data_IF_655381710555
#
_entry.id   IF_655381710555
#
_cell.length_a   1.000
_cell.length_b   1.000
_cell.length_c   1.000
_cell.angle_alpha   90.00
_cell.angle_beta   90.00
_cell.angle_gamma   90.00
#
_symmetry.space_group_name_H-M   'P 1'
#
loop_
_entity.id
_entity.type
_entity.pdbx_description
1 polymer ?
#
# COMPACT_ATOMS: atom_id res chain seq x y z
N UNK A 1 -46.24 -29.42 5.00
CA UNK A 1 -45.97 -29.86 3.51
C UNK A 1 -46.40 -28.71 2.41
N UNK A 2 -45.50 -28.66 1.61
CA UNK A 2 -45.63 -27.51 0.93
C UNK A 2 -46.65 -27.95 -0.49
N UNK A 3 -47.49 -26.66 -1.59
CA UNK A 3 -47.93 -27.07 -2.11
C UNK A 3 -48.15 -28.36 -3.25
N UNK A 4 -46.81 -28.60 -3.17
CA UNK A 4 -45.97 -29.92 -4.60
C UNK A 4 -46.18 -30.88 -3.49
N UNK A 5 -46.80 -31.27 -2.36
CA UNK A 5 -46.74 -32.82 -2.05
C UNK A 5 -45.20 -32.91 -0.97
N UNK A 6 -44.41 -32.14 -0.92
CA UNK A 6 -42.86 -32.13 -0.09
C UNK A 6 -42.84 -32.11 1.07
N UNK A 7 -42.50 -32.95 2.02
CA UNK A 7 -42.42 -32.82 3.55
C UNK A 7 -41.29 -32.30 3.92
N UNK A 8 -40.85 -31.25 4.29
CA UNK A 8 -39.37 -30.85 5.03
C UNK A 8 -39.58 -30.50 6.28
N UNK A 9 -38.28 -31.08 6.40
CA UNK A 9 -37.74 -31.52 8.28
C UNK A 9 -37.16 -30.44 8.61
N UNK A 10 -37.70 -30.01 10.19
CA UNK A 10 -36.75 -28.98 10.89
C UNK A 10 -35.86 -29.94 11.87
N UNK A 11 -34.52 -30.11 11.70
CA UNK A 11 -33.83 -30.49 12.59
C UNK A 11 -33.17 -29.29 13.37
N UNK A 12 -33.12 -29.98 15.23
CA UNK A 12 -33.11 -28.39 15.94
C UNK A 12 -32.02 -29.12 16.99
N UNK A 13 -30.93 -28.76 17.11
CA UNK A 13 -30.05 -29.01 17.77
C UNK A 13 -29.61 -27.65 18.96
N UNK A 14 -29.01 -28.34 20.34
CA UNK A 14 -28.50 -26.81 21.05
C UNK A 14 -27.51 -26.32 20.98
N UNK A 15 -27.03 -25.45 20.75
CA UNK A 15 -25.88 -24.59 21.13
C UNK A 15 -25.48 -23.96 22.59
N UNK A 16 -25.56 -25.39 23.28
CA UNK A 16 -25.18 -24.32 24.70
C UNK A 16 -26.15 -23.05 25.28
N UNK A 17 -25.73 -22.56 26.12
CA UNK A 17 -26.45 -21.22 26.75
C UNK A 17 -25.89 -19.64 26.65
N UNK A 18 -27.17 -19.02 26.76
CA UNK A 18 -26.70 -17.66 26.51
C UNK A 18 -25.80 -16.88 27.68
N UNK A 19 -25.40 -15.76 27.58
CA UNK A 19 -25.17 -15.07 29.32
C UNK A 19 -26.30 -14.75 30.27
N UNK A 20 -27.64 -15.15 29.91
CA UNK A 20 -28.83 -15.18 30.74
C UNK A 20 -28.99 -16.53 31.29
N UNK A 21 -28.40 -17.69 30.82
CA UNK A 21 -28.31 -19.03 30.61
C UNK A 21 -29.98 -20.03 30.25
N UNK A 22 -30.04 -19.07 28.76
CA UNK A 22 -31.43 -19.57 28.43
C UNK A 22 -30.28 -19.87 27.24
N UNK A 23 -31.06 -21.30 26.30
CA UNK A 23 -30.76 -22.66 25.70
C UNK A 23 -30.64 -22.00 24.06
N UNK A 24 -29.35 -22.06 23.56
CA UNK A 24 -29.78 -21.56 22.46
C UNK A 24 -29.61 -22.55 21.48
N UNK A 25 -30.32 -22.71 20.81
CA UNK A 25 -31.52 -23.86 19.60
C UNK A 25 -31.09 -23.47 18.32
N UNK A 26 -30.30 -24.33 17.50
CA UNK A 26 -29.82 -24.05 16.16
C UNK A 26 -31.01 -24.79 15.44
N UNK A 27 -31.18 -24.34 14.13
CA UNK A 27 -32.80 -24.81 13.70
C UNK A 27 -31.93 -25.42 11.81
N UNK A 28 -31.78 -26.41 11.16
CA UNK A 28 -32.13 -26.53 9.73
C UNK A 28 -32.99 -27.37 9.50
N UNK A 29 -33.09 -26.47 8.15
CA UNK A 29 -34.98 -27.48 7.35
C UNK A 29 -33.79 -28.51 6.08
N UNK A 30 -33.96 -29.61 6.65
CA UNK A 30 -33.99 -30.77 5.03
C UNK A 30 -35.19 -31.40 4.32
N UNK A 31 -35.14 -31.21 3.43
CA UNK A 31 -35.84 -31.71 2.14
C UNK A 31 -35.74 -32.83 1.24
N UNK A 32 -35.84 -34.43 2.07
CA UNK A 32 -35.72 -35.29 1.55
C UNK A 32 -36.23 -35.46 -0.36
N UNK A 33 -35.51 -36.10 -1.71
CA UNK A 33 -35.62 -36.40 -2.50
C UNK A 33 -36.98 -37.15 -2.26
N UNK A 34 -37.86 -36.63 -3.87
CA UNK A 34 -38.92 -37.04 -3.74
C UNK A 34 -38.74 -38.80 -3.69
N UNK A 35 -39.97 -38.94 -2.84
CA UNK A 35 -40.24 -40.96 -3.00
C UNK A 35 -39.15 -41.59 -1.48
N UNK A 36 -38.66 -40.75 -0.79
CA UNK A 36 -37.66 -41.04 0.26
C UNK A 36 -39.27 -41.32 1.38
N UNK A 37 -38.94 -42.25 1.75
CA UNK A 37 -40.18 -42.74 2.81
C UNK A 37 -39.52 -44.08 3.40
N UNK A 38 -40.44 -44.49 4.59
CA UNK A 38 -40.33 -45.41 5.40
C UNK A 38 -38.94 -45.14 6.70
N UNK A 39 -38.33 -46.33 6.62
CA UNK A 39 -37.09 -46.55 7.26
C UNK A 39 -35.39 -45.60 6.31
N UNK A 40 -35.49 -45.70 5.27
CA UNK A 40 -34.75 -45.19 4.16
C UNK A 40 -34.91 -43.90 4.71
N UNK A 41 -36.15 -42.71 5.17
CA UNK A 41 -35.62 -41.35 5.45
C UNK A 41 -35.80 -41.10 6.64
N UNK A 42 -35.79 -42.47 8.00
CA UNK A 42 -35.61 -42.10 9.32
C UNK A 42 -34.24 -42.17 9.13
N UNK A 43 -33.26 -42.94 8.40
CA UNK A 43 -31.93 -43.32 8.49
C UNK A 43 -31.03 -41.95 8.18
N UNK A 44 -31.72 -41.42 6.83
CA UNK A 44 -31.33 -40.41 6.36
C UNK A 44 -30.95 -39.11 7.17
N UNK A 45 -32.58 -39.03 7.93
CA UNK A 45 -33.02 -37.79 9.26
C UNK A 45 -32.07 -37.55 10.19
N UNK A 46 -32.04 -38.89 10.41
CA UNK A 46 -30.58 -39.54 11.43
C UNK A 46 -29.45 -39.24 11.68
N UNK A 47 -28.95 -39.65 9.70
CA UNK A 47 -28.11 -39.27 9.57
C UNK A 47 -27.74 -37.44 9.25
N UNK A 48 -28.65 -37.29 8.85
CA UNK A 48 -27.84 -35.32 9.08
C UNK A 48 -28.64 -34.78 10.19
N UNK A 49 -29.17 -35.14 11.45
CA UNK A 49 -29.45 -34.63 12.47
C UNK A 49 -27.59 -34.93 13.47
N UNK A 50 -27.17 -36.05 13.26
CA UNK A 50 -25.89 -36.34 13.75
C UNK A 50 -24.47 -35.47 13.21
N UNK A 51 -24.93 -35.45 11.89
CA UNK A 51 -23.90 -34.45 11.12
C UNK A 51 -24.09 -32.84 11.49
N UNK A 52 -25.49 -32.59 11.56
CA UNK A 52 -25.62 -31.42 11.92
C UNK A 52 -25.10 -30.95 13.60
N UNK A 53 -25.18 -32.23 14.26
CA UNK A 53 -24.92 -32.11 15.93
C UNK A 53 -23.49 -32.06 16.03
N UNK A 54 -22.59 -32.34 15.00
CA UNK A 54 -21.62 -32.71 15.46
C UNK A 54 -21.19 -31.35 14.50
N UNK A 55 -21.13 -30.51 13.50
CA UNK A 55 -21.43 -29.31 12.94
C UNK A 55 -21.35 -28.19 14.34
N UNK A 56 -22.27 -28.67 14.99
CA UNK A 56 -22.92 -27.50 15.88
C UNK A 56 -21.71 -27.36 17.28
N UNK A 57 -21.51 -28.92 17.60
CA UNK A 57 -20.51 -28.73 18.31
C UNK A 57 -18.71 -28.57 18.10
N UNK A 58 -18.87 -29.10 16.62
CA UNK A 58 -17.14 -28.06 16.58
C UNK A 58 -17.45 -26.44 16.35
N UNK A 59 -18.37 -25.85 16.52
CA UNK A 59 -18.28 -24.78 16.25
C UNK A 59 -18.48 -23.64 15.30
N UNK A 60 -18.73 -24.21 14.25
CA UNK A 60 -19.59 -24.40 13.25
C UNK A 60 -20.99 -23.14 13.67
N UNK A 61 -20.71 -22.22 14.19
CA UNK A 61 -22.10 -21.39 14.42
C UNK A 61 -23.64 -20.83 13.52
N UNK A 62 -24.08 -20.80 14.20
CA UNK A 62 -25.69 -20.19 13.67
C UNK A 62 -25.26 -19.08 12.80
N UNK A 63 -24.29 -18.24 12.08
CA UNK A 63 -23.26 -17.56 11.79
C UNK A 63 -23.20 -18.00 10.48
N UNK A 64 -23.72 -19.03 9.91
CA UNK A 64 -23.32 -20.53 8.98
C UNK A 64 -23.91 -19.61 7.58
N UNK A 65 -25.25 -18.81 7.57
CA UNK A 65 -25.95 -17.87 7.24
C UNK A 65 -24.94 -16.86 6.29
N UNK A 66 -24.26 -16.21 7.01
CA UNK A 66 -23.25 -15.21 7.12
C UNK A 66 -23.21 -15.05 5.75
N UNK A 67 -23.44 -13.67 4.93
CA UNK A 67 -22.55 -13.65 3.28
C UNK A 67 -21.45 -12.96 3.74
N UNK A 68 -20.65 -13.16 2.69
CA UNK A 68 -19.39 -12.49 2.40
C UNK A 68 -19.26 -10.43 2.46
N UNK A 69 -19.73 -10.16 2.18
CA UNK A 69 -19.76 -9.10 2.54
C UNK A 69 -20.25 -8.77 4.14
N UNK A 70 -21.09 -9.25 4.81
CA UNK A 70 -21.40 -9.02 6.13
C UNK A 70 -20.07 -9.29 6.71
N UNK A 71 -19.27 -10.66 6.51
CA UNK A 71 -18.32 -11.38 6.90
C UNK A 71 -16.94 -9.58 6.92
N UNK A 72 -16.95 -9.27 5.78
CA UNK A 72 -16.27 -8.42 5.58
C UNK A 72 -16.21 -7.34 6.32
N UNK A 73 -17.16 -6.61 6.44
CA UNK A 73 -17.54 -5.63 7.25
C UNK A 73 -17.42 -5.55 8.91
N UNK A 74 -18.00 -6.48 9.28
CA UNK A 74 -17.49 -7.59 10.57
C UNK A 74 -15.69 -7.44 10.99
N UNK A 75 -15.31 -7.86 9.71
CA UNK A 75 -13.63 -7.93 9.47
C UNK A 75 -13.03 -6.84 10.16
N UNK A 76 -13.58 -5.53 9.34
CA UNK A 76 -13.23 -4.13 9.22
C UNK A 76 -13.05 -3.58 10.80
N UNK A 77 -14.51 -4.02 11.22
CA UNK A 77 -14.95 -3.33 12.56
C UNK A 77 -14.64 -4.07 13.52
N UNK A 78 -14.14 -5.38 13.69
CA UNK A 78 -13.71 -5.93 15.09
C UNK A 78 -11.76 -6.19 14.75
N UNK A 79 -11.68 -6.21 13.32
CA UNK A 79 -10.32 -6.65 13.98
C UNK A 79 -9.68 -5.56 12.74
N UNK A 80 -9.92 -4.95 11.87
CA UNK A 80 -8.80 -4.62 10.48
C UNK A 80 -8.57 -2.72 11.42
N UNK A 81 -9.66 -2.28 11.82
CA UNK A 81 -9.32 -0.57 11.89
C UNK A 81 -8.75 -0.66 13.49
N UNK A 82 -8.91 -2.07 14.55
CA UNK A 82 -8.50 -1.62 15.38
C UNK A 82 -6.50 -2.48 15.63
N UNK A 83 -6.49 -3.26 14.49
CA UNK A 83 -5.45 -3.93 14.62
C UNK A 83 -4.53 -3.50 13.50
N UNK A 84 -4.53 -3.16 12.24
CA UNK A 84 -3.69 -2.92 11.27
C UNK A 84 -3.86 -1.08 11.06
N UNK A 85 -2.78 -0.67 10.10
CA UNK A 85 -1.99 0.68 9.96
C UNK A 85 -3.30 1.37 9.23
N UNK A 86 -4.11 2.39 9.00
CA UNK A 86 -4.81 2.95 8.88
C UNK A 86 -4.99 3.27 7.40
N UNK A 87 -3.56 3.01 6.60
CA UNK A 87 -3.12 2.97 4.83
C UNK A 87 -3.31 1.78 4.82
N UNK A 88 -3.45 0.77 5.61
CA UNK A 88 -3.61 -0.80 4.85
C UNK A 88 -5.45 -0.50 4.99
N UNK A 89 -5.56 -0.28 6.12
CA UNK A 89 -7.46 -0.69 6.05
C UNK A 89 -8.11 0.60 4.68
N UNK A 90 -7.31 1.55 4.59
CA UNK A 90 -7.74 2.53 3.56
C UNK A 90 -7.74 1.84 1.92
N UNK A 91 -6.52 1.22 2.29
CA UNK A 91 -6.02 0.19 0.57
C UNK A 91 -6.91 -1.08 0.30
N UNK A 92 -7.09 -1.41 1.76
CA UNK A 92 -7.75 -2.80 1.74
C UNK A 92 -9.77 -2.38 1.31
N UNK A 93 -10.31 -1.36 2.05
CA UNK A 93 -11.42 -0.90 1.42
C UNK A 93 -11.77 -0.36 0.50
N UNK A 94 -10.26 0.09 -0.94
CA UNK A 94 -11.13 -0.18 -2.26
C UNK A 94 -10.85 -0.94 -2.91
N UNK A 95 -10.71 -2.43 -1.95
CA UNK A 95 -10.82 -3.76 -2.74
C UNK A 95 -12.33 -3.92 -3.04
N UNK A 96 -12.66 -3.66 -1.57
CA UNK A 96 -13.96 -4.38 -1.24
C UNK A 96 -15.53 -4.15 -2.46
N UNK A 97 -15.57 -3.58 -3.37
CA UNK A 97 -16.83 -3.26 -4.41
C UNK A 97 -16.16 -3.98 -5.62
N UNK A 98 -15.28 -4.28 -5.81
CA UNK A 98 -15.14 -5.86 -6.95
C UNK A 98 -15.33 -6.97 -5.84
N UNK A 99 -14.61 -7.49 -4.81
CA UNK A 99 -14.53 -8.73 -4.02
C UNK A 99 -16.86 -8.22 -3.54
N UNK A 100 -17.29 -7.48 -3.50
CA UNK A 100 -18.63 -7.46 -3.12
C UNK A 100 -19.25 -7.99 -4.30
N UNK A 101 -18.79 -7.69 -5.33
CA UNK A 101 -19.83 -7.63 -7.05
C UNK A 101 -19.12 -8.97 -6.81
N UNK A 102 -18.39 -9.48 -6.94
CA UNK A 102 -18.01 -11.03 -7.29
C UNK A 102 -18.04 -12.04 -6.57
N UNK A 103 -18.17 -12.01 -4.99
CA UNK A 103 -18.18 -12.89 -4.02
C UNK A 103 -19.08 -12.64 -2.80
N UNK A 104 -19.62 -11.10 -2.67
CA UNK A 104 -20.50 -10.81 -1.66
C UNK A 104 -22.02 -11.30 -1.32
N UNK A 105 -22.56 -12.24 -2.49
CA UNK A 105 -23.96 -12.77 -2.15
C UNK A 105 -23.56 -14.17 -1.76
N UNK A 106 -22.58 -14.50 -1.79
CA UNK A 106 -22.23 -16.05 -1.44
C UNK A 106 -21.96 -16.64 0.49
N UNK A 107 -22.85 -17.12 0.69
CA UNK A 107 -22.52 -17.38 1.93
C UNK A 107 -21.35 -17.70 2.56
N UNK A 108 -20.54 -18.01 3.43
CA UNK A 108 -18.98 -17.81 4.07
C UNK A 108 -18.66 -18.97 4.21
N UNK A 109 -19.90 -20.14 4.63
CA UNK A 109 -19.67 -21.63 4.42
C UNK A 109 -19.48 -22.26 3.31
N UNK A 110 -19.77 -21.37 2.29
CA UNK A 110 -19.87 -21.95 0.98
C UNK A 110 -18.77 -21.69 -0.25
N UNK A 111 -17.91 -20.93 0.67
CA UNK A 111 -16.86 -20.40 -0.33
C UNK A 111 -15.76 -20.96 -0.32
N UNK A 112 -15.39 -21.81 -1.75
CA UNK A 112 -14.37 -22.73 -1.92
C UNK A 112 -13.70 -22.32 -2.71
N UNK A 113 -12.18 -23.14 -2.31
CA UNK A 113 -11.21 -22.57 -3.37
C UNK A 113 -10.93 -22.37 -4.53
N UNK A 114 -12.22 -22.80 -5.53
CA UNK A 114 -12.37 -22.81 -6.82
C UNK A 114 -13.56 -21.31 -7.20
N UNK A 115 -13.75 -21.06 -6.11
CA UNK A 115 -14.86 -19.68 -6.37
C UNK A 115 -13.46 -18.33 -6.26
N UNK A 116 -12.95 -18.73 -5.39
CA UNK A 116 -11.64 -17.64 -5.33
C UNK A 116 -10.84 -17.58 -6.77
N UNK A 117 -10.36 -19.08 -7.01
CA UNK A 117 -9.84 -18.98 -7.94
C UNK A 117 -10.31 -18.31 -9.32
N UNK A 118 -11.65 -18.81 -10.10
CA UNK A 118 -12.46 -18.00 -10.37
C UNK A 118 -12.95 -16.46 -10.55
N UNK A 119 -12.21 -15.93 -8.78
CA UNK A 119 -12.57 -14.52 -8.67
C UNK A 119 -11.53 -14.17 -9.26
N UNK A 120 -10.26 -14.52 -9.13
CA UNK A 120 -8.75 -14.07 -9.70
C UNK A 120 -9.08 -14.28 -10.97
N UNK A 121 -9.37 -14.97 -11.70
CA UNK A 121 -9.31 -15.21 -13.26
C UNK A 121 -10.20 -13.87 -13.57
N UNK A 122 -10.95 -13.77 -12.93
CA UNK A 122 -12.21 -12.82 -13.70
C UNK A 122 -11.38 -11.55 -13.40
N UNK A 123 -10.60 -11.38 -12.32
CA UNK A 123 -9.92 -9.80 -12.22
C UNK A 123 -8.37 -9.79 -12.87
N UNK A 124 -8.25 -10.74 -13.65
CA UNK A 124 -6.89 -10.64 -14.66
C UNK A 124 -7.66 -10.71 -16.23
N UNK A 125 -8.64 -10.92 -16.45
CA UNK A 125 -9.46 -10.58 -17.68
C UNK A 125 -9.38 -9.57 -18.33
N UNK A 126 -8.91 -9.19 -19.52
CA UNK A 126 -9.08 -8.30 -20.14
C UNK A 126 -10.71 -7.31 -20.23
N UNK A 127 -10.67 -5.68 -19.85
CA UNK A 127 -11.60 -5.37 -19.84
C UNK A 127 -12.60 -5.02 -18.61
N UNK A 128 -11.96 -5.82 -17.14
CA UNK A 128 -11.59 -5.59 -15.54
C UNK A 128 -11.28 -4.07 -15.10
N UNK A 129 -10.50 -3.48 -16.07
CA UNK A 129 -9.86 -2.54 -15.67
C UNK A 129 -10.79 -1.22 -16.37
N UNK A 130 -11.82 -1.05 -15.93
CA UNK A 130 -12.19 0.45 -16.42
C UNK A 130 -11.52 1.60 -15.74
N UNK A 131 -10.61 1.79 -16.41
CA UNK A 131 -9.81 2.85 -15.57
C UNK A 131 -10.69 4.52 -17.01
N UNK A 132 -11.63 4.90 -17.32
CA UNK A 132 -12.01 5.78 -17.67
C UNK A 132 -10.95 7.24 -17.35
N UNK A 133 -10.06 7.63 -18.17
CA UNK A 133 -10.01 9.08 -17.51
C UNK A 133 -10.15 10.30 -18.21
N UNK A 134 -10.67 11.36 -18.09
CA UNK A 134 -11.69 12.34 -17.92
C UNK A 134 -10.50 14.05 -18.18
N UNK A 135 -10.31 14.44 -19.40
CA UNK A 135 -10.19 15.73 -19.82
C UNK A 135 -11.02 16.95 -19.74
N UNK A 136 -10.98 17.99 -18.99
CA UNK A 136 -11.73 19.05 -19.21
C UNK A 136 -12.10 19.52 -20.26
N UNK A 137 -13.08 19.79 -20.32
CA UNK A 137 -13.21 20.71 -22.49
C UNK A 137 -13.06 22.18 -22.02
N UNK A 138 -12.81 23.06 -23.45
CA UNK A 138 -13.41 24.50 -23.16
C UNK A 138 -14.25 24.95 -22.53
N UNK A 139 -15.10 23.99 -22.56
CA UNK A 139 -16.44 24.67 -22.14
C UNK A 139 -16.45 25.25 -20.47
N UNK A 140 -15.87 23.72 -19.98
CA UNK A 140 -15.81 23.86 -18.48
C UNK A 140 -14.80 25.18 -18.12
N UNK A 141 -13.65 24.65 -18.80
CA UNK A 141 -12.41 25.71 -18.20
C UNK A 141 -12.78 26.91 -18.53
N UNK A 142 -13.91 27.86 -18.99
CA UNK A 142 -14.56 29.07 -19.66
C UNK A 142 -15.46 29.22 -18.45
N UNK A 143 -16.21 28.15 -17.47
CA UNK A 143 -17.10 28.09 -16.94
C UNK A 143 -16.66 28.69 -15.10
N UNK A 144 -14.62 28.00 -14.94
CA UNK A 144 -14.37 27.79 -14.13
C UNK A 144 -12.98 28.94 -14.09
N UNK A 145 -12.90 30.04 -13.39
CA UNK A 145 -12.12 31.06 -13.41
C UNK A 145 -10.98 30.63 -12.74
N UNK A 146 -9.71 30.54 -13.47
CA UNK A 146 -8.25 30.26 -12.51
C UNK A 146 -8.33 30.92 -10.99
N UNK A 147 -9.10 32.48 -10.91
CA UNK A 147 -8.74 33.04 -9.59
C UNK A 147 -9.46 32.13 -8.35
N UNK A 148 -10.61 31.17 -8.79
CA UNK A 148 -11.99 30.70 -8.00
C UNK A 148 -11.32 29.44 -7.67
N UNK A 149 -10.37 28.80 -8.24
CA UNK A 149 -9.50 27.71 -7.72
C UNK A 149 -10.23 26.86 -6.38
N UNK A 150 -9.92 27.51 -5.24
CA UNK A 150 -9.70 27.19 -3.69
C UNK A 150 -11.67 26.76 -3.88
N UNK A 151 -12.16 27.79 -4.08
CA UNK A 151 -13.74 27.67 -3.31
C UNK A 151 -14.32 26.21 -4.71
N UNK A 152 -13.85 26.35 -5.86
CA UNK A 152 -14.73 25.48 -6.32
C UNK A 152 -13.72 24.14 -6.17
N UNK A 153 -12.70 23.87 -5.71
CA UNK A 153 -11.98 22.43 -5.12
C UNK A 153 -12.81 22.21 -3.96
N UNK A 154 -13.69 23.80 -2.89
CA UNK A 154 -13.80 23.43 -1.84
C UNK A 154 -15.02 22.86 -1.97
N UNK A 155 -15.89 23.78 -3.05
CA UNK A 155 -17.32 23.35 -3.06
C UNK A 155 -17.54 21.66 -4.19
N UNK A 156 -16.78 21.36 -4.25
CA UNK A 156 -16.73 20.18 -5.49
C UNK A 156 -15.97 18.78 -4.42
N UNK A 157 -15.91 19.47 -2.87
CA UNK A 157 -15.08 18.59 -2.60
C UNK A 157 -13.65 17.68 -2.67
N UNK A 158 -12.41 18.05 -3.63
CA UNK A 158 -11.57 17.61 -4.14
C UNK A 158 -10.65 18.81 -3.49
N UNK A 159 -9.27 18.44 -3.98
CA UNK A 159 -7.71 18.87 -3.66
C UNK A 159 -7.92 20.53 -4.45
N UNK A 160 -7.47 21.43 -4.16
CA UNK A 160 -6.82 22.09 -4.71
C UNK A 160 -5.89 22.10 -5.93
N UNK A 161 -4.96 21.15 -5.54
CA UNK A 161 -4.04 20.09 -6.74
C UNK A 161 -4.65 19.18 -7.86
N UNK A 162 -6.26 19.13 -7.02
CA UNK A 162 -6.38 18.14 -8.17
C UNK A 162 -6.70 19.59 -9.13
N UNK A 163 -7.41 20.53 -8.40
CA UNK A 163 -8.45 21.17 -9.30
C UNK A 163 -7.57 21.92 -10.35
N UNK A 164 -5.89 22.06 -10.04
CA UNK A 164 -5.03 22.64 -10.86
C UNK A 164 -4.82 21.52 -12.15
N UNK A 165 -5.07 20.61 -12.14
CA UNK A 165 -4.91 19.46 -13.13
C UNK A 165 -6.02 19.35 -14.19
N UNK A 166 -7.52 19.30 -13.08
CA UNK A 166 -8.42 20.50 -13.93
C UNK A 166 -8.05 21.63 -14.83
N UNK A 167 -7.55 22.38 -14.46
CA UNK A 167 -7.30 23.67 -15.43
C UNK A 167 -5.74 23.05 -16.34
N UNK A 168 -5.58 22.22 -16.22
CA UNK A 168 -3.98 21.93 -17.04
C UNK A 168 -4.49 21.05 -18.00
N UNK A 169 -5.74 20.46 -18.09
CA UNK A 169 -6.26 19.36 -18.95
C UNK A 169 -5.91 18.29 -18.30
N UNK A 170 -5.21 17.79 -17.50
CA UNK A 170 -4.57 16.67 -17.30
C UNK A 170 -5.73 15.82 -16.95
N UNK A 171 -5.38 14.61 -17.12
CA UNK A 171 -6.30 13.81 -16.98
C UNK A 171 -6.43 13.21 -15.26
N UNK A 172 -7.85 13.08 -15.00
CA UNK A 172 -8.64 13.41 -14.10
C UNK A 172 -9.61 11.86 -13.82
N UNK A 173 -9.80 11.08 -12.48
CA UNK A 173 -10.98 10.08 -12.64
C UNK A 173 -12.26 10.62 -12.61
N UNK A 174 -12.68 9.56 -13.17
CA UNK A 174 -14.54 9.81 -12.99
C UNK A 174 -15.22 10.38 -11.87
N UNK A 175 -15.10 10.27 -10.62
CA UNK A 175 -15.15 10.59 -9.42
C UNK A 175 -15.16 12.19 -9.09
N UNK A 176 -13.67 12.41 -9.70
CA UNK A 176 -13.51 13.98 -9.95
C UNK A 176 -14.44 14.46 -10.91
N UNK A 177 -14.09 14.34 -12.29
CA UNK A 177 -15.21 15.08 -13.45
C UNK A 177 -16.34 15.02 -12.95
N UNK A 178 -17.07 14.19 -12.04
CA UNK A 178 -18.44 14.26 -11.83
C UNK A 178 -18.66 15.38 -10.61
N UNK A 179 -17.73 15.47 -9.68
CA UNK A 179 -18.00 16.17 -8.66
C UNK A 179 -17.69 17.73 -9.32
N UNK A 180 -16.86 18.32 -10.32
CA UNK A 180 -16.31 19.21 -10.86
C UNK A 180 -17.85 19.49 -11.92
N UNK A 181 -18.09 18.60 -12.52
CA UNK A 181 -19.21 18.66 -13.52
C UNK A 181 -20.74 19.06 -12.56
N UNK A 182 -20.44 18.27 -11.66
CA UNK A 182 -21.83 19.15 -10.42
C UNK A 182 -21.38 20.77 -10.19
N UNK A 183 -20.85 21.16 -9.98
CA UNK A 183 -20.16 22.38 -9.32
C UNK A 183 -20.31 23.36 -10.69
N UNK A 184 -20.19 22.91 -11.77
CA UNK A 184 -20.38 23.65 -12.75
C UNK A 184 -21.43 23.55 -13.62
N UNK A 185 -22.33 22.90 -12.56
CA UNK A 185 -24.16 22.88 -13.75
C UNK A 185 -23.93 22.33 -15.20
N UNK A 186 -22.79 21.83 -15.51
CA UNK A 186 -22.82 20.97 -16.52
C UNK A 186 -22.92 19.51 -16.50
N UNK A 187 -23.32 18.87 -17.79
CA UNK A 187 -23.47 17.60 -17.37
C UNK A 187 -22.24 16.83 -18.02
N UNK A 188 -21.93 15.66 -17.69
CA UNK A 188 -20.56 15.01 -17.89
C UNK A 188 -20.01 14.91 -18.91
N UNK A 189 -20.54 14.55 -19.64
CA UNK A 189 -20.31 14.45 -21.05
C UNK A 189 -20.28 16.11 -22.51
N UNK A 190 -20.42 16.79 -21.65
CA UNK A 190 -20.09 18.74 -21.86
C UNK A 190 -19.01 18.95 -21.48
N UNK A 191 -18.94 18.43 -20.13
CA UNK A 191 -17.95 19.12 -18.65
C UNK A 191 -16.54 18.34 -19.29
N UNK A 192 -16.67 17.52 -19.70
CA UNK A 192 -15.26 16.41 -20.13
C UNK A 192 -15.21 15.78 -20.99
N UNK A 193 -14.19 15.47 -21.73
CA UNK A 193 -13.86 14.53 -22.66
C UNK A 193 -13.08 13.18 -22.08
N UNK A 194 -14.32 12.35 -22.26
CA UNK A 194 -13.77 10.69 -21.31
C UNK A 194 -12.92 9.69 -22.86
N UNK A 195 -11.72 9.59 -22.04
CA UNK A 195 -10.73 9.24 -22.63
C UNK A 195 -10.95 7.39 -22.07
N UNK A 196 -11.33 6.50 -22.85
CA UNK A 196 -11.40 5.16 -22.54
C UNK A 196 -10.27 4.23 -22.38
N UNK A 197 -9.27 4.31 -21.92
CA UNK A 197 -8.19 3.31 -21.68
C UNK A 197 -8.76 1.51 -22.28
N UNK A 198 -8.63 1.16 -23.27
CA UNK A 198 -8.66 -0.06 -23.53
C UNK A 198 -8.56 -0.90 -22.57
N UNK A 199 -10.00 -1.78 -21.67
CA UNK A 199 -9.78 -2.36 -20.55
C UNK A 199 -8.22 -3.55 -20.72
N UNK A 200 -7.66 -2.90 -19.45
CA UNK A 200 -6.49 -3.87 -19.41
C UNK A 200 -6.65 -4.66 -18.06
N UNK A 201 -5.81 -5.65 -18.11
CA UNK A 201 -6.04 -6.84 -17.08
C UNK A 201 -5.71 -6.36 -15.85
N UNK A 202 -5.99 -6.90 -14.66
CA UNK A 202 -4.74 -6.38 -13.64
C UNK A 202 -3.73 -7.39 -13.52
N UNK A 203 -2.34 -6.37 -13.28
CA UNK A 203 -1.55 -7.66 -13.12
C UNK A 203 -1.80 -8.41 -12.16
N UNK A 204 -0.46 -9.68 -12.10
CA UNK A 204 -0.60 -10.44 -10.74
C UNK A 204 -0.19 -10.06 -9.36
N UNK A 205 0.63 -9.01 -9.38
CA UNK A 205 0.52 -8.03 -7.79
C UNK A 205 -0.63 -8.09 -6.85
N UNK A 206 -1.89 -7.21 -8.44
CA UNK A 206 -2.83 -6.21 -7.54
C UNK A 206 -3.63 -7.54 -7.39
N UNK A 207 -3.81 -8.51 -7.99
CA UNK A 207 -4.94 -9.79 -7.73
C UNK A 207 -4.52 -10.61 -6.16
N UNK A 208 -2.96 -10.61 -6.02
CA UNK A 208 -2.21 -10.66 -4.72
C UNK A 208 -2.70 -9.95 -3.67
N UNK A 209 -3.21 -8.52 -3.60
CA UNK A 209 -3.30 -8.21 -3.05
C UNK A 209 -5.17 -8.40 -1.98
N UNK A 210 -5.33 -8.97 -3.47
CA UNK A 210 -7.34 -9.25 -3.38
C UNK A 210 -7.19 -10.43 -2.38
N UNK A 211 -6.19 -11.41 -2.63
CA UNK A 211 -5.84 -12.96 -1.94
C UNK A 211 -5.35 -12.89 -0.31
N UNK A 212 -4.18 -11.63 -0.36
CA UNK A 212 -3.82 -11.33 0.99
C UNK A 212 -5.08 -10.57 1.96
N UNK A 213 -6.02 -10.32 1.20
CA UNK A 213 -6.75 -9.52 1.96
C UNK A 213 -8.10 -10.48 2.42
N UNK A 214 -8.02 -11.35 1.34
CA UNK A 214 -9.38 -12.49 1.70
C UNK A 214 -8.96 -13.56 2.18
N UNK A 215 -7.34 -13.64 2.36
CA UNK A 215 -6.80 -14.48 3.07
C UNK A 215 -7.00 -14.23 4.85
N UNK A 216 -6.72 -13.30 5.09
CA UNK A 216 -6.80 -12.37 6.15
C UNK A 216 -8.06 -12.47 6.88
N UNK A 217 -8.79 -11.74 6.00
CA UNK A 217 -10.34 -12.31 6.23
C UNK A 217 -11.22 -13.28 6.92
N UNK A 218 -10.61 -14.66 6.30
CA UNK A 218 -10.91 -15.83 6.66
C UNK A 218 -10.01 -16.58 7.42
N UNK A 219 -8.80 -15.87 7.95
CA UNK A 219 -7.99 -16.52 9.16
C UNK A 219 -9.07 -16.23 9.91
N UNK A 220 -9.76 -14.90 10.14
CA UNK A 220 -10.29 -14.66 11.25
C UNK A 220 -11.63 -15.32 11.22
N UNK A 221 -12.37 -15.68 10.10
CA UNK A 221 -13.38 -16.31 9.84
C UNK A 221 -13.60 -17.67 10.81
N UNK A 222 -11.84 -18.22 10.39
CA UNK A 222 -11.56 -19.80 11.64
C UNK A 222 -11.52 -19.41 12.89
N UNK A 223 -10.73 -18.07 13.52
CA UNK A 223 -10.30 -17.96 14.61
C UNK A 223 -12.06 -17.35 14.97
N UNK A 224 -12.81 -17.04 14.40
CA UNK A 224 -14.24 -17.05 15.07
C UNK A 224 -15.69 -18.28 15.55
N UNK A 225 -14.83 -19.29 14.33
CA UNK A 225 -15.30 -20.64 14.31
C UNK A 225 -16.74 -20.06 13.16
N UNK A 226 -16.47 -19.61 12.43
CA UNK A 226 -17.68 -19.37 11.26
C UNK A 226 -17.26 -20.29 10.18
N UNK A 227 -15.78 -20.93 9.89
CA UNK A 227 -15.77 -21.94 9.15
C UNK A 227 -14.57 -22.83 10.04
N UNK A 228 -14.25 -24.03 9.20
CA UNK A 228 -13.61 -24.78 9.45
C UNK A 228 -12.25 -25.01 9.53
N UNK A 229 -11.78 -24.11 7.97
CA UNK A 229 -10.46 -24.04 7.55
C UNK A 229 -10.31 -22.85 6.43
N UNK A 230 -9.29 -21.87 6.40
CA UNK A 230 -9.01 -20.85 5.01
C UNK A 230 -8.96 -21.53 4.04
N UNK A 231 -10.35 -21.01 3.20
CA UNK A 231 -10.35 -21.80 1.83
C UNK A 231 -8.76 -21.10 0.79
N UNK A 232 -8.53 -20.04 1.23
CA UNK A 232 -7.60 -19.45 0.33
C UNK A 232 -6.24 -19.87 0.16
N UNK A 233 -5.60 -20.61 1.72
CA UNK A 233 -5.10 -21.83 1.71
C UNK A 233 -4.59 -22.90 0.65
N UNK A 234 -5.98 -23.03 -0.42
CA UNK A 234 -6.14 -24.04 -1.07
C UNK A 234 -6.08 -23.16 -2.64
N UNK A 235 -6.64 -21.95 -2.24
CA UNK A 235 -6.62 -21.42 -3.55
C UNK A 235 -5.11 -20.77 -3.89
N UNK A 236 -4.90 -21.37 -5.53
CA UNK A 236 -3.82 -21.00 -6.01
C UNK A 236 -3.68 -19.28 -6.15
N UNK A 237 -3.11 -18.07 -5.48
CA UNK A 237 -2.99 -16.87 -6.13
C UNK A 237 -1.77 -16.78 -7.57
N UNK A 238 -2.14 -16.05 -8.20
CA UNK A 238 -1.82 -15.48 -9.11
C UNK A 238 0.05 -14.95 -9.28
N UNK A 239 0.86 -15.65 -9.67
CA UNK A 239 2.10 -15.60 -9.65
C UNK A 239 2.46 -13.99 -9.53
N UNK A 240 3.34 -13.47 -8.38
CA UNK A 240 3.74 -11.93 -8.63
C UNK A 240 4.69 -11.66 -10.32
N UNK A 241 4.44 -10.78 -10.68
CA UNK A 241 5.09 -10.55 -11.98
C UNK A 241 6.33 -10.10 -11.24
N UNK A 242 7.57 -10.22 -11.68
CA UNK A 242 9.15 -9.77 -11.19
C UNK A 242 9.22 -8.19 -12.00
N UNK A 243 9.32 -7.84 -11.08
CA UNK A 243 9.53 -6.13 -11.46
C UNK A 243 11.08 -5.73 -11.48
N UNK A 244 11.67 -5.71 -12.54
CA UNK A 244 12.97 -5.09 -12.83
C UNK A 244 13.59 -4.14 -11.91
N UNK A 245 14.52 -4.25 -10.81
CA UNK A 245 14.59 -2.97 -10.22
C UNK A 245 15.63 -2.22 -10.88
N UNK A 246 15.08 -1.04 -11.67
CA UNK A 246 15.83 0.14 -12.25
C UNK A 246 16.36 0.77 -10.94
N UNK A 247 17.83 0.85 -11.27
CA UNK A 247 19.08 1.17 -10.45
C UNK A 247 19.74 2.59 -11.67
N UNK A 248 20.45 3.76 -11.15
CA UNK A 248 20.66 4.62 -12.03
C UNK A 248 22.19 4.33 -11.60
N UNK A 249 23.17 4.56 -13.08
CA UNK A 249 24.13 4.10 -13.02
C UNK A 249 25.19 5.32 -12.57
N UNK A 250 26.56 4.97 -12.30
CA UNK A 250 27.16 6.22 -12.01
C UNK A 250 27.33 7.56 -12.74
N UNK A 251 27.34 7.61 -13.99
CA UNK A 251 27.37 8.55 -14.80
C UNK A 251 25.76 9.61 -14.36
N UNK A 252 24.70 8.92 -14.59
CA UNK A 252 23.51 9.39 -14.30
C UNK A 252 23.58 9.86 -12.73
N UNK A 253 23.63 9.34 -12.13
CA UNK A 253 23.75 9.52 -10.46
C UNK A 253 24.49 11.24 -10.73
N UNK A 254 25.53 11.61 -11.34
CA UNK A 254 26.58 12.45 -11.33
C UNK A 254 25.81 13.41 -11.97
N UNK A 255 25.16 13.40 -13.47
CA UNK A 255 24.37 14.17 -13.99
C UNK A 255 23.41 14.37 -13.26
N UNK A 256 22.44 13.97 -12.10
CA UNK A 256 21.27 13.61 -11.67
C UNK A 256 21.61 14.86 -10.79
N UNK A 257 23.27 14.95 -9.74
CA UNK A 257 23.38 15.60 -9.04
C UNK A 257 23.76 16.97 -9.38
N UNK A 258 24.23 17.01 -10.35
CA UNK A 258 24.49 18.91 -11.31
C UNK A 258 22.84 19.07 -12.05
N UNK A 259 21.94 18.16 -12.38
CA UNK A 259 21.10 18.69 -12.61
C UNK A 259 20.02 19.48 -11.45
N UNK A 260 20.23 18.52 -10.33
CA UNK A 260 19.70 19.21 -9.24
C UNK A 260 19.87 20.77 -8.41
N UNK A 261 21.06 21.29 -8.88
CA UNK A 261 21.41 22.79 -8.66
C UNK A 261 19.99 23.72 -9.37
N UNK A 262 19.65 23.00 -10.20
CA UNK A 262 18.58 23.73 -10.90
C UNK A 262 17.10 23.81 -9.93
N UNK A 263 17.23 22.88 -9.46
CA UNK A 263 15.41 22.12 -8.60
C UNK A 263 15.60 23.35 -7.47
N UNK A 264 14.33 22.80 -6.79
CA UNK A 264 13.52 23.92 -5.98
C UNK A 264 14.47 22.92 -4.51
N UNK A 265 15.00 24.66 -3.87
CA UNK A 265 16.17 23.87 -2.95
C UNK A 265 15.58 22.59 -1.98
N UNK A 266 14.31 22.73 -1.71
CA UNK A 266 13.57 21.76 -0.93
C UNK A 266 13.93 20.13 -1.44
N UNK A 267 13.40 19.75 -2.75
CA UNK A 267 13.28 18.71 -3.57
C UNK A 267 14.77 18.49 -3.83
N UNK A 268 15.50 19.21 -4.10
CA UNK A 268 16.89 18.87 -4.60
C UNK A 268 17.75 18.35 -3.29
N UNK A 269 17.63 18.88 -1.94
CA UNK A 269 17.91 17.93 -0.56
C UNK A 269 16.95 16.92 -0.09
N UNK A 270 16.09 16.58 -0.72
CA UNK A 270 15.08 15.34 -0.26
C UNK A 270 15.82 14.35 -1.49
N UNK A 271 15.80 15.21 -2.51
CA UNK A 271 16.47 13.45 -3.50
C UNK A 271 17.68 13.55 -3.15
N UNK A 272 19.09 13.98 -2.92
CA UNK A 272 20.15 13.70 -2.42
C UNK A 272 20.04 13.21 -0.76
N UNK A 273 19.37 13.50 -0.17
CA UNK A 273 19.07 12.28 1.00
C UNK A 273 18.84 10.96 0.65
N UNK A 274 17.98 11.07 -0.16
CA UNK A 274 17.51 9.86 -0.98
C UNK A 274 18.19 8.61 -1.37
N UNK A 275 19.26 9.41 -2.19
CA UNK A 275 20.67 9.14 -2.44
C UNK A 275 21.52 8.37 -1.65
N UNK A 276 22.31 9.39 -0.78
CA UNK A 276 22.95 9.79 0.06
C UNK A 276 22.79 8.59 1.35
N UNK A 277 21.47 8.50 2.23
CA UNK A 277 21.08 7.56 3.06
C UNK A 277 20.14 6.01 2.55
N UNK A 278 19.57 5.88 1.49
CA UNK A 278 18.72 4.63 0.83
C UNK A 278 17.51 5.32 1.81
N UNK A 279 16.84 5.88 2.75
CA UNK A 279 16.01 5.96 3.47
C UNK A 279 14.98 5.97 2.45
N UNK A 280 13.30 5.58 2.94
CA UNK A 280 12.14 5.65 2.15
C UNK A 280 12.12 7.05 2.07
N UNK A 281 11.15 7.02 0.78
CA UNK A 281 10.57 8.70 0.65
C UNK A 281 9.45 9.30 2.09
N UNK A 282 9.10 8.28 2.77
CA UNK A 282 7.95 8.90 3.91
C UNK A 282 9.17 8.95 5.04
N UNK A 283 10.06 8.38 5.10
CA UNK A 283 10.99 8.70 6.18
C UNK A 283 11.73 9.76 6.43
N UNK A 284 12.39 10.06 5.27
CA UNK A 284 12.70 11.57 4.60
C UNK A 284 11.74 12.26 4.57
N UNK A 285 10.64 12.76 4.31
CA UNK A 285 9.78 13.43 4.73
C UNK A 285 9.20 13.84 5.90
N UNK A 286 9.48 12.53 6.72
CA UNK A 286 9.09 12.75 8.54
C UNK A 286 9.98 13.09 9.03
N UNK A 287 11.40 13.10 8.59
CA UNK A 287 12.28 13.83 9.44
C UNK A 287 12.10 15.04 10.16
N UNK A 288 12.79 15.46 11.64
CA UNK A 288 12.80 16.78 12.01
C UNK A 288 14.09 16.78 12.56
N UNK A 289 14.61 18.45 12.41
CA UNK A 289 16.33 18.44 12.87
C UNK A 289 16.38 17.91 14.50
N UNK A 290 15.31 17.59 15.04
CA UNK A 290 15.89 16.37 16.34
C UNK A 290 16.12 15.45 16.35
N UNK A 291 15.65 14.68 14.70
CA UNK A 291 16.78 13.58 14.42
C UNK A 291 17.79 13.24 13.59
N UNK A 292 18.65 14.80 13.53
CA UNK A 292 19.69 14.92 12.67
C UNK A 292 20.62 15.60 13.63
N UNK A 293 21.90 14.53 13.96
CA UNK A 293 22.96 15.56 14.84
C UNK A 293 24.05 15.66 13.76
N UNK A 294 24.26 17.06 13.56
CA UNK A 294 25.27 17.47 12.45
C UNK A 294 26.53 17.52 13.14
N UNK A 295 26.87 17.31 14.14
CA UNK A 295 28.14 17.02 14.74
C UNK A 295 28.74 15.73 14.63
N UNK A 296 27.80 14.98 15.36
CA UNK A 296 28.16 13.08 15.01
C UNK A 296 27.79 13.05 13.39
N UNK A 297 27.50 14.08 12.31
CA UNK A 297 27.13 13.37 11.32
C UNK A 297 26.12 12.39 10.92
N UNK A 298 24.83 12.41 12.24
CA UNK A 298 24.25 11.41 12.06
C UNK A 298 22.98 11.70 11.63
N UNK A 299 21.88 10.59 11.35
CA UNK A 299 20.25 10.75 10.90
C UNK A 299 19.65 9.52 11.83
N UNK A 300 18.97 10.22 12.82
CA UNK A 300 18.21 8.69 13.28
C UNK A 300 16.37 9.06 12.53
N UNK A 301 16.69 7.55 11.68
CA UNK A 301 15.09 7.17 11.74
C UNK A 301 14.07 6.87 12.67
N UNK A 302 13.19 7.23 13.09
CA UNK A 302 12.40 7.29 14.39
C UNK A 302 10.74 7.02 13.73
N UNK A 303 10.40 7.85 12.47
CA UNK A 303 8.97 7.60 11.76
C UNK A 303 8.83 8.01 10.20
N UNK A 304 7.34 7.42 9.79
CA UNK A 304 7.35 7.84 8.33
C UNK A 304 5.99 8.94 8.37
N UNK A 305 6.09 9.70 7.24
CA UNK A 305 5.14 10.23 7.08
C UNK A 305 4.53 10.05 5.77
N UNK A 306 2.92 9.65 5.88
CA UNK A 306 2.47 9.12 4.83
C UNK A 306 0.82 10.17 4.60
N UNK A 307 0.32 10.26 3.16
CA UNK A 307 -0.91 10.62 3.05
C UNK A 307 -1.95 9.26 3.17
N UNK A 308 -3.02 10.05 3.84
CA UNK A 308 -4.21 9.33 3.83
C UNK A 308 -5.59 9.55 3.56
N UNK A 309 -5.68 9.62 1.87
CA UNK A 309 -7.03 10.38 1.89
C UNK A 309 -8.51 10.36 3.22
N UNK A 310 -8.80 11.62 3.33
CA UNK A 310 -9.77 11.86 4.44
C UNK A 310 -8.87 12.11 5.88
N UNK A 311 -7.71 12.03 5.81
CA UNK A 311 -6.84 12.12 7.07
C UNK A 311 -5.87 13.21 7.08
N UNK A 312 -5.41 13.48 5.65
CA UNK A 312 -3.92 14.43 5.36
C UNK A 312 -3.41 13.62 5.74
N UNK A 313 -1.73 14.08 5.87
CA UNK A 313 -0.44 13.96 6.08
C UNK A 313 -0.71 13.23 7.93
N UNK A 314 -0.17 12.06 7.93
CA UNK A 314 0.08 11.64 8.97
C UNK A 314 1.54 10.80 9.66
N UNK A 315 1.86 11.45 10.59
CA UNK A 315 2.90 10.68 10.92
C UNK A 315 2.59 8.88 11.41
N UNK A 316 3.87 8.08 11.53
CA UNK A 316 3.45 6.41 11.85
C UNK A 316 4.84 6.16 12.22
N UNK A 317 5.00 5.30 13.56
CA UNK A 317 5.91 5.00 13.93
C UNK A 317 6.15 3.33 12.40
N UNK A 318 7.89 3.25 12.31
CA UNK A 318 8.24 2.21 11.32
C UNK A 318 7.36 0.92 11.76
N UNK A 319 7.14 -0.29 10.76
CA UNK A 319 6.81 -1.13 11.08
C UNK A 319 7.26 -2.20 11.72
N UNK A 320 8.50 -2.11 12.16
CA UNK A 320 9.51 -3.29 13.01
C UNK A 320 11.06 -2.51 13.67
N UNK A 321 11.04 -2.75 14.80
CA UNK A 321 12.17 -2.34 15.58
C UNK A 321 13.62 -1.94 14.62
N UNK A 322 13.76 -3.21 13.53
CA UNK A 322 14.72 -2.96 12.82
C UNK A 322 14.59 -1.77 11.83
N UNK A 323 13.23 -1.62 11.81
CA UNK A 323 13.03 0.03 10.94
C UNK A 323 13.34 1.31 11.39
N UNK A 324 13.62 1.31 12.54
CA UNK A 324 14.42 2.10 13.70
C UNK A 324 15.98 2.10 13.55
N UNK A 325 16.73 3.22 12.83
CA UNK A 325 18.14 3.29 12.74
C UNK A 325 18.85 4.25 13.15
N UNK A 326 19.80 4.40 13.25
CA UNK A 326 20.96 5.57 12.85
C UNK A 326 21.54 5.32 11.94
N UNK A 327 21.75 6.65 10.76
CA UNK A 327 22.55 6.49 9.53
C UNK A 327 23.50 7.21 9.62
N UNK A 328 24.88 6.52 9.74
CA UNK A 328 25.80 7.76 9.39
C UNK A 328 25.88 8.86 7.92
N UNK A 329 26.27 9.85 8.15
CA UNK A 329 26.04 10.75 6.82
C UNK A 329 27.84 10.69 6.74
N UNK A 330 28.34 10.80 5.42
CA UNK A 330 29.19 11.56 4.64
C UNK A 330 29.03 13.12 4.85
N UNK A 331 30.67 13.66 4.64
CA UNK A 331 30.95 15.01 4.88
C UNK A 331 30.01 15.97 4.15
N UNK A 332 29.52 15.84 2.94
CA UNK A 332 28.96 16.47 1.55
C UNK A 332 27.49 16.30 2.08
N UNK A 333 27.18 15.12 2.71
CA UNK A 333 25.71 15.05 3.52
C UNK A 333 25.29 16.12 4.40
N UNK A 334 26.05 16.34 5.44
CA UNK A 334 26.15 16.96 6.57
C UNK A 334 25.97 18.73 6.11
N UNK A 335 27.21 19.42 5.18
CA UNK A 335 27.14 20.01 4.73
C UNK A 335 25.73 20.90 3.63
N UNK A 336 25.42 19.95 3.03
CA UNK A 336 24.14 20.04 2.55
C UNK A 336 23.03 20.45 3.46
N UNK A 337 23.09 19.78 4.44
CA UNK A 337 21.83 19.23 5.51
C UNK A 337 21.99 20.82 6.24
N UNK A 338 23.51 21.52 6.80
CA UNK A 338 23.48 22.89 6.80
C UNK A 338 22.97 23.81 6.85
N UNK A 339 23.44 23.67 5.32
CA UNK A 339 23.20 24.96 3.97
C UNK A 339 21.60 24.95 4.28
N UNK A 340 21.28 23.86 3.67
CA UNK A 340 19.25 23.77 4.01
C UNK A 340 18.40 23.92 5.64
N UNK A 341 19.12 24.18 6.12
CA UNK A 341 18.42 24.75 7.37
C UNK A 341 19.12 26.37 7.48
N UNK A 342 20.13 27.08 7.29
CA UNK A 342 20.20 28.05 7.22
C UNK A 342 19.02 28.76 6.46
N UNK A 343 18.73 28.30 5.18
CA UNK A 343 17.89 28.40 4.19
C UNK A 343 16.31 28.25 5.02
N UNK A 344 15.73 27.07 5.28
CA UNK A 344 14.68 26.77 5.80
C UNK A 344 14.36 27.83 7.05
N UNK A 345 15.28 28.53 7.83
CA UNK A 345 15.37 29.36 8.61
C UNK A 345 14.98 30.73 8.73
N UNK A 346 15.44 31.09 7.13
CA UNK A 346 15.15 32.39 6.43
C UNK A 346 13.99 32.32 6.03
N UNK A 347 13.27 31.30 5.39
CA UNK A 347 11.95 30.91 5.04
C UNK A 347 11.20 31.35 5.77
N UNK A 348 11.85 30.71 6.97
CA UNK A 348 10.21 30.40 8.14
C UNK A 348 9.99 32.43 8.47
N UNK A 349 11.59 33.18 8.57
CA UNK A 349 11.42 34.29 9.14
C UNK A 349 10.46 35.29 8.35
N UNK A 350 10.69 35.15 6.89
CA UNK A 350 9.75 35.78 6.06
C UNK A 350 7.95 35.23 5.92
N UNK A 351 7.87 33.97 6.26
CA UNK A 351 6.64 33.65 7.03
C UNK A 351 5.91 34.25 8.25
N UNK A 352 6.66 34.26 8.95
CA UNK A 352 6.44 34.71 10.12
C UNK A 352 5.12 34.21 11.37
N UNK A 353 3.80 35.25 11.51
CA UNK A 353 2.82 34.56 12.04
C UNK A 353 2.20 32.96 11.61
N UNK A 354 2.65 33.11 10.20
CA UNK A 354 1.75 31.97 9.07
C UNK A 354 2.22 31.05 9.42
N UNK A 355 3.35 31.43 9.98
CA UNK A 355 4.31 29.62 10.24
C UNK A 355 3.35 28.76 10.75
N UNK A 356 3.15 27.25 10.53
CA UNK A 356 2.88 26.54 11.72
C UNK A 356 4.12 26.30 12.51
N UNK A 357 3.97 26.32 14.21
CA UNK A 357 4.11 26.52 14.90
C UNK A 357 4.32 25.21 15.60
N UNK A 358 3.44 24.45 15.81
CA UNK A 358 2.96 22.88 16.21
C UNK A 358 2.11 22.01 15.49
N UNK A 359 2.89 20.75 15.22
CA UNK A 359 2.54 19.51 14.18
C UNK A 359 2.10 18.63 15.43
N UNK A 360 0.86 17.64 15.15
CA UNK A 360 1.02 16.34 15.53
C UNK A 360 1.57 15.39 15.22
N UNK A 361 1.77 14.97 15.78
CA UNK A 361 3.26 13.39 15.56
C UNK A 361 2.65 12.45 16.94
N UNK A 362 2.20 11.04 16.20
CA UNK A 362 1.62 10.12 16.98
C UNK A 362 0.49 10.41 17.72
N UNK A 363 -0.18 11.77 17.63
CA UNK A 363 -0.97 11.95 18.50
C UNK A 363 -0.94 12.78 19.68
N UNK A 364 0.39 13.08 19.84
CA UNK A 364 1.35 14.49 20.66
C UNK A 364 1.51 15.51 19.77
N UNK A 365 1.25 16.39 20.32
CA UNK A 365 0.91 18.38 19.99
C UNK A 365 2.61 18.40 20.18
N UNK A 366 3.24 18.98 19.70
CA UNK A 366 5.04 18.39 19.55
C UNK A 366 5.25 20.41 18.68
N UNK A 367 6.33 21.13 19.49
CA UNK A 367 6.93 21.93 18.60
C UNK A 367 7.36 21.79 17.19
N UNK A 368 6.82 22.38 16.15
CA UNK A 368 7.27 22.05 14.73
C UNK A 368 9.06 22.14 14.38
N UNK A 369 9.49 21.17 14.60
CA UNK A 369 10.97 21.02 13.65
C UNK A 369 10.87 20.24 13.04
N UNK A 370 10.46 20.31 11.23
CA UNK A 370 10.28 19.14 10.64
C UNK A 370 11.24 19.88 9.85
N UNK A 371 12.21 18.92 8.89
CA UNK A 371 12.94 19.45 8.05
C UNK A 371 12.88 19.72 6.79
N UNK A 372 11.09 19.16 6.51
CA UNK A 372 10.39 19.03 5.36
C UNK A 372 9.00 19.53 5.47
N UNK A 373 8.65 20.68 4.87
CA UNK A 373 7.38 21.04 4.88
C UNK A 373 7.02 22.02 4.17
N UNK A 374 5.56 22.12 4.00
CA UNK A 374 4.76 23.38 2.82
C UNK A 374 5.34 24.42 3.34
N UNK A 375 4.85 25.69 2.28
CA UNK A 375 5.28 26.83 2.30
C UNK A 375 5.19 27.67 3.90
N UNK A 376 4.45 27.20 4.41
CA UNK A 376 3.72 27.72 5.51
C UNK A 376 4.32 26.60 6.81
N UNK A 377 5.11 25.68 7.00
CA UNK A 377 5.63 25.04 7.37
C UNK A 377 4.60 23.96 8.00
N UNK A 378 3.65 23.66 7.65
CA UNK A 378 2.77 22.33 7.68
C UNK A 378 3.44 21.11 6.98
N UNK A 379 3.21 20.02 7.52
CA UNK A 379 3.44 18.73 6.83
C UNK A 379 3.51 18.68 5.66
N UNK A 380 4.88 18.28 4.78
CA UNK A 380 4.69 18.10 3.27
C UNK A 380 3.86 16.76 3.09
N UNK A 381 3.09 17.05 1.48
CA UNK A 381 2.74 15.75 1.48
C UNK A 381 3.61 14.83 0.40
N UNK A 382 3.86 13.65 1.25
CA UNK A 382 5.21 12.95 0.36
C UNK A 382 4.87 12.53 -1.24
N UNK A 383 3.56 12.81 -1.70
CA UNK A 383 3.61 12.52 -2.78
C UNK A 383 3.99 13.32 -3.50
N UNK A 384 4.02 14.97 -3.18
CA UNK A 384 4.58 15.86 -4.30
C UNK A 384 5.89 15.35 -4.47
N UNK A 385 6.94 15.07 -3.53
CA UNK A 385 8.30 14.37 -4.30
C UNK A 385 7.74 13.35 -5.56
N UNK A 386 6.92 12.32 -5.58
CA UNK A 386 6.93 11.42 -6.03
C UNK A 386 6.28 11.74 -7.63
N UNK A 387 5.11 12.96 -7.51
CA UNK A 387 4.83 13.42 -9.07
C UNK A 387 5.81 14.51 -9.46
N UNK A 388 6.97 15.51 -8.83
CA UNK A 388 7.69 16.11 -9.25
C UNK A 388 9.10 15.64 -10.12
N UNK A 389 9.25 14.72 -9.25
CA UNK A 389 10.78 13.53 -9.80
C UNK A 389 10.71 13.09 -10.84
N UNK A 390 9.46 12.67 -11.75
CA UNK A 390 9.29 12.56 -12.95
C UNK A 390 9.45 13.29 -13.94
N UNK A 391 8.66 14.47 -13.74
CA UNK A 391 8.82 15.52 -14.67
C UNK A 391 10.12 15.92 -14.48
N UNK A 392 10.65 16.07 -13.39
CA UNK A 392 12.46 16.93 -13.42
C UNK A 392 13.33 15.90 -14.27
N UNK A 393 13.15 14.70 -14.01
CA UNK A 393 13.78 13.57 -14.62
C UNK A 393 14.20 13.78 -16.58
N UNK A 394 12.60 13.60 -16.49
CA UNK A 394 12.20 14.18 -18.20
C UNK A 394 12.75 15.73 -18.75
N UNK A 395 12.93 16.58 -17.53
CA UNK A 395 13.32 18.11 -18.57
C UNK A 395 14.70 17.91 -18.46
N UNK A 396 15.40 17.19 -17.90
CA UNK A 396 17.01 17.24 -17.51
C UNK A 396 17.26 15.82 -18.59
N UNK A 397 16.75 15.41 -19.30
CA UNK A 397 17.31 14.05 -20.53
C UNK A 397 18.09 13.20 -19.40
N UNK A 398 16.98 12.51 -18.08
CA UNK A 398 17.96 12.07 -16.84
C UNK A 398 16.92 10.67 -17.57
N UNK A 399 17.21 9.37 -17.67
CA UNK A 399 16.81 7.74 -17.11
C UNK A 399 15.54 8.20 -16.38
N UNK A 400 14.01 7.46 -16.99
CA UNK A 400 12.98 7.35 -16.40
C UNK A 400 12.57 6.57 -15.12
N UNK A 401 13.27 6.87 -14.16
CA UNK A 401 13.46 5.89 -12.84
C UNK A 401 12.33 6.78 -11.87
N UNK A 402 11.81 5.45 -10.88
CA UNK A 402 10.60 6.01 -9.41
C UNK A 402 11.70 6.94 -8.40
N UNK A 403 11.13 7.39 -8.13
CA UNK A 403 11.93 8.12 -6.72
C UNK A 403 12.16 6.63 -5.63
N UNK A 404 11.52 6.30 -5.45
CA UNK A 404 12.26 4.53 -4.89
C UNK A 404 13.15 4.11 -4.90
N UNK A 405 13.46 4.30 -6.91
CA UNK A 405 14.78 3.69 -7.47
C UNK A 405 16.06 4.44 -6.88
N UNK A 406 15.97 5.41 -6.30
CA UNK A 406 17.28 6.09 -5.53
C UNK A 406 17.88 5.32 -4.49
N UNK A 407 16.91 4.62 -3.66
CA UNK A 407 17.27 3.85 -2.30
C UNK A 407 17.94 2.74 -3.56
N UNK A 408 17.41 2.03 -4.30
CA UNK A 408 18.35 0.97 -5.18
C UNK A 408 19.61 1.40 -5.65
N UNK A 409 19.86 2.41 -6.23
CA UNK A 409 20.85 3.03 -6.43
C UNK A 409 21.89 3.24 -5.15
N UNK A 410 21.55 3.79 -4.18
CA UNK A 410 22.37 3.59 -2.72
C UNK A 410 22.48 2.07 -3.09
N UNK A 411 21.88 1.32 -2.55
CA UNK A 411 22.73 -0.08 -2.20
C UNK A 411 23.33 -0.69 -3.53
N UNK A 412 22.82 -0.37 -4.75
CA UNK A 412 23.81 -1.04 -5.77
C UNK A 412 25.17 -0.33 -5.56
N UNK A 413 25.36 1.48 -5.65
CA UNK A 413 26.49 1.92 -5.34
C UNK A 413 27.22 1.52 -3.96
N UNK A 414 27.08 0.81 -3.00
CA UNK A 414 27.57 0.73 -2.42
C UNK A 414 27.84 -1.13 -2.39
N UNK A 415 27.16 -1.62 -3.20
CA UNK A 415 27.74 -2.84 -2.94
C UNK A 415 28.95 -2.90 -3.99
N UNK A 416 28.83 -2.31 -5.26
CA UNK A 416 29.87 -2.15 -6.40
C UNK A 416 31.00 -1.17 -5.08
N UNK A 417 30.81 -0.78 -4.49
CA UNK A 417 32.02 -0.33 -3.51
C UNK A 417 32.53 -1.26 -2.48
N UNK A 418 31.59 -2.51 -3.06
CA UNK A 418 32.27 -3.75 -1.49
C UNK A 418 32.38 -3.56 -0.66
N UNK A 419 31.00 -2.94 -0.07
CA UNK A 419 30.33 -2.47 1.36
C UNK A 419 29.45 -4.22 1.63
N UNK A 420 29.59 -4.91 2.66
CA UNK A 420 29.19 -6.22 2.96
C UNK A 420 27.70 -5.91 2.79
N UNK A 421 27.05 -7.10 2.15
CA UNK A 421 25.36 -6.53 2.13
C UNK A 421 24.78 -6.78 3.58
N UNK A 422 25.27 -7.18 4.60
CA UNK A 422 24.88 -7.19 6.07
C UNK A 422 24.84 -5.75 5.93
N UNK A 423 25.83 -4.68 5.79
CA UNK A 423 25.81 -3.55 6.74
C UNK A 423 25.01 -2.86 5.74
N UNK A 424 24.92 -2.82 4.57
CA UNK A 424 23.57 -2.47 3.26
C UNK A 424 22.46 -2.82 3.34
N UNK A 425 22.11 -3.78 4.37
CA UNK A 425 20.58 -3.95 4.44
C UNK A 425 20.69 -3.30 5.78
N UNK A 426 20.99 -3.17 6.37
CA UNK A 426 21.25 -2.52 8.12
C UNK A 426 21.20 -1.34 7.71
N UNK A 427 21.85 -0.44 6.81
CA UNK A 427 21.58 0.75 7.21
C UNK A 427 20.22 1.01 6.33
N UNK A 428 19.55 0.41 5.35
CA UNK A 428 18.75 0.50 4.63
C UNK A 428 17.61 0.17 5.42
N UNK A 429 17.30 -0.92 6.20
CA UNK A 429 16.72 -1.23 7.41
C UNK A 429 15.65 -2.74 6.81
N UNK A 430 16.04 -3.13 6.14
CA UNK A 430 15.59 -4.44 5.74
C UNK A 430 15.53 -5.22 6.81
N UNK A 431 14.08 -6.06 6.97
CA UNK A 431 13.90 -6.52 8.04
C UNK A 431 14.55 -7.93 8.03
N UNK A 432 14.70 -8.49 6.62
CA UNK A 432 15.50 -9.72 6.43
C UNK A 432 16.78 -9.50 5.31
N UNK A 433 18.04 -10.09 5.84
CA UNK A 433 18.94 -9.45 4.61
C UNK A 433 18.49 -9.98 3.33
N UNK A 434 17.79 -11.44 2.95
CA UNK A 434 17.55 -12.18 2.15
C UNK A 434 16.58 -11.44 1.04
N UNK A 435 16.07 -10.33 1.68
CA UNK A 435 15.63 -9.04 0.72
C UNK A 435 16.40 -8.29 0.04
N UNK A 436 17.80 -7.87 0.18
CA UNK A 436 18.69 -7.22 0.00
C UNK A 436 19.47 -8.32 -0.92
N UNK A 437 19.70 -9.30 -0.47
CA UNK A 437 20.82 -10.36 -1.58
C UNK A 437 19.37 -10.66 -2.46
N UNK A 438 18.38 -10.75 -2.49
CA UNK A 438 17.52 -11.41 -3.87
C UNK A 438 16.97 -10.40 -4.65
N UNK A 439 17.28 -8.58 -4.27
CA UNK A 439 16.98 -7.71 -4.88
C UNK A 439 17.93 -7.46 -5.73
N UNK A 440 19.75 -7.40 -5.23
CA UNK A 440 20.71 -6.94 -5.45
C UNK A 440 21.69 -8.47 -6.10
N UNK A 441 21.01 -9.37 -6.69
CA UNK A 441 21.61 -10.74 -6.70
C UNK A 441 22.77 -10.59 -8.11
N UNK A 442 22.05 -9.79 -8.75
CA UNK A 442 22.94 -9.40 -10.31
C UNK A 442 24.26 -8.79 -9.81
N UNK A 443 24.06 -7.73 -8.85
CA UNK A 443 24.89 -6.87 -8.46
C UNK A 443 26.34 -7.71 -7.88
N UNK A 444 25.89 -8.41 -7.24
CA UNK A 444 26.71 -9.62 -6.38
C UNK A 444 27.57 -10.37 -7.19
N UNK A 445 26.69 -11.00 -8.37
CA UNK A 445 26.97 -11.54 -9.08
C UNK A 445 28.10 -11.36 -10.16
N UNK A 446 28.38 -9.75 -10.40
CA UNK A 446 29.11 -9.28 -10.97
C UNK A 446 30.57 -9.01 -10.57
N UNK A 447 30.34 -8.90 -8.59
CA UNK A 447 31.73 -9.15 -7.59
C UNK A 447 32.39 -10.54 -8.18
N UNK A 448 31.53 -11.56 -7.91
CA UNK A 448 32.14 -13.02 -8.34
C UNK A 448 33.76 -12.81 -8.65
N UNK A 449 33.67 -12.28 -10.26
CA UNK A 449 34.82 -12.20 -10.88
C UNK A 449 35.92 -11.18 -10.30
N UNK A 450 35.88 -10.31 -9.27
CA UNK A 450 36.63 -9.49 -9.03
C UNK A 450 37.20 -10.40 -7.31
N UNK A 451 36.00 -11.30 -6.84
CA UNK A 451 36.58 -12.50 -6.00
C UNK A 451 37.48 -13.15 -6.47
N UNK A 452 37.44 -13.69 -7.68
CA UNK A 452 38.07 -14.89 -7.84
C UNK A 452 39.47 -13.86 -8.71
N UNK A 453 39.52 -12.53 -8.80
CA UNK A 453 40.95 -11.69 -9.26
C UNK A 453 41.88 -11.34 -7.89
N UNK A 454 40.99 -10.83 -6.91
CA UNK A 454 41.58 -11.13 -5.60
C UNK A 454 41.67 -12.31 -4.88
N UNK A 455 41.87 -13.86 -5.00
CA UNK A 455 42.01 -15.00 -4.51
C UNK A 455 43.54 -15.26 -5.68
N UNK A 456 43.10 -14.92 -6.73
CA UNK A 456 44.86 -15.23 -7.25
C UNK A 456 45.66 -14.12 -7.01
N UNK A 457 45.34 -12.60 -6.44
CA UNK A 457 46.73 -11.65 -6.25
C UNK A 457 47.02 -12.18 -4.58
N UNK A 458 45.95 -12.70 -3.61
CA UNK A 458 46.36 -13.38 -2.83
C UNK A 458 47.31 -14.87 -2.66
N UNK A 459 46.88 -15.52 -3.53
CA UNK A 459 47.59 -16.76 -4.15
C UNK A 459 49.20 -16.54 -4.82
N UNK A 460 49.42 -14.92 -5.72
CA UNK A 460 50.41 -14.60 -6.49
C UNK A 460 51.34 -14.60 -4.94
N UNK A 461 50.52 -13.34 -4.01
CA UNK A 461 51.34 -13.10 -2.96
C UNK A 461 52.13 -13.56 -1.90
N UNK A 462 51.70 -15.31 -1.60
CA UNK A 462 51.74 -16.49 -1.05
C UNK A 462 53.17 -16.78 -1.78
N UNK A 463 52.91 -17.11 -3.23
CA UNK A 463 53.80 -18.16 -3.59
C UNK A 463 55.28 -17.22 -3.18
N UNK A 464 54.90 -15.69 -3.89
CA UNK A 464 56.00 -14.96 -3.84
C UNK A 464 56.82 -15.16 -2.36
N UNK A 465 55.81 -14.90 -0.78
CA UNK A 465 56.74 -14.92 0.17
C UNK A 465 57.21 -16.35 0.48
N UNK A 466 56.82 -17.28 -0.01
CA UNK A 466 57.72 -18.72 0.11
C UNK A 466 58.70 -19.26 -0.93
N UNK A 467 59.00 -17.86 -1.52
CA UNK A 467 60.32 -18.15 -2.29
C UNK A 467 61.22 -17.03 -2.27
N UNK A 468 61.09 -16.53 -1.03
CA UNK A 468 61.96 -15.25 -0.44
C UNK A 468 62.78 -16.34 0.82
#
# INVERSE_FOLDING_TARGET
MKKDGSCSYCIRVSNGYDRAGRQVLVNRTYTPPPGMTGKKLERELKRQADAFEQEVRNGISLEASMKMDDLIERWFTEYAEKKLKAKTVYNYRRLVPRISAGLGQLKVCQVKPSHLMAFYSNLEEQGVREDSTYTATPALLELLPHGQRGEIAKAAGIGEDTMRNVHRGANVSQNTAEKVSRVAGLPLSKAFTEHTREGGRLNGNTVQHYHRMLSSVFTKAVQWGLVPENPCKRAEAPKAEEIDVQALEELDVARLLQALQDAPTQFSVITQLALFTGARRGEICGLRWSDVDLDAGTISIERTLQYIPGKGTVFTSPKTKRSRRCIKMGTDCVQLLQEYRKHQKAERFKIGSEWVRKVEIEGKTVENDLLFTKWNGAPIDPKTVTTWFPGFLAAHDLPPVHFHSLRHTNASLLIAAHVPVTAVSGRLGHAKTSTTTDIYAGFIRSADAAAADALTDVFTRIREENHA
#
